data_IF_851017877038
#
_entry.id   IF_851017877038
#
_cell.length_a   1.000
_cell.length_b   1.000
_cell.length_c   1.000
_cell.angle_alpha   90.00
_cell.angle_beta   90.00
_cell.angle_gamma   90.00
#
_symmetry.space_group_name_H-M   'P 1'
#
loop_
_entity.id
_entity.type
_entity.pdbx_description
1 polymer ?
#
# COMPACT_ATOMS: atom_id res chain seq x y z
N UNK A 1 -4.53 10.03 0.73
CA UNK A 1 -4.07 9.06 1.35
C UNK A 1 -3.04 9.07 2.38
N UNK A 2 -2.14 8.72 3.82
CA UNK A 2 -1.79 8.67 5.14
C UNK A 2 -0.88 8.96 5.00
N UNK A 3 -0.36 8.97 6.53
CA UNK A 3 0.76 8.86 7.09
C UNK A 3 1.19 7.68 8.20
N UNK A 4 1.76 6.98 7.88
CA UNK A 4 1.99 5.65 8.47
C UNK A 4 3.13 6.01 9.32
N UNK A 5 3.28 4.84 10.55
CA UNK A 5 4.45 4.85 11.53
C UNK A 5 6.22 5.31 11.23
N UNK A 6 5.69 5.07 9.78
CA UNK A 6 7.74 4.83 8.85
C UNK A 6 7.42 5.51 8.00
N UNK A 7 6.82 6.34 7.36
CA UNK A 7 6.82 6.95 6.30
C UNK A 7 5.55 7.55 5.81
N UNK A 8 5.66 8.53 4.80
CA UNK A 8 4.16 9.14 4.10
C UNK A 8 3.74 8.13 2.70
N UNK A 9 2.19 8.11 2.56
CA UNK A 9 2.23 7.03 1.31
C UNK A 9 1.05 9.05 0.57
N UNK A 10 1.15 8.75 -0.55
CA UNK A 10 0.94 9.98 -1.47
C UNK A 10 0.48 9.45 -2.72
N UNK A 11 -0.80 10.00 -3.36
CA UNK A 11 -1.04 9.60 -4.53
C UNK A 11 0.04 10.66 -5.82
N UNK A 12 0.16 9.84 -6.91
CA UNK A 12 1.19 9.90 -7.96
C UNK A 12 0.77 9.37 -8.84
N UNK A 13 1.14 10.16 -10.33
CA UNK A 13 0.84 9.40 -11.61
C UNK A 13 1.92 9.83 -12.10
N UNK A 14 2.89 8.66 -12.93
CA UNK A 14 3.57 8.52 -14.00
C UNK A 14 3.64 9.36 -14.48
N UNK A 15 4.18 10.34 -15.12
CA UNK A 15 4.52 11.68 -16.21
C UNK A 15 4.65 11.06 -17.28
N UNK A 16 5.18 10.05 -17.40
CA UNK A 16 5.25 9.21 -18.62
C UNK A 16 4.10 8.91 -19.40
N UNK A 17 3.43 7.68 -18.06
CA UNK A 17 2.69 6.92 -18.57
C UNK A 17 1.15 7.01 -18.36
N UNK A 18 0.96 8.18 -17.79
CA UNK A 18 -0.10 8.31 -17.27
C UNK A 18 -0.52 7.43 -15.95
N UNK A 19 0.14 6.61 -15.77
CA UNK A 19 -0.59 5.29 -14.33
C UNK A 19 -0.39 5.82 -13.44
N UNK A 20 -1.55 5.65 -12.28
CA UNK A 20 -1.95 6.00 -11.11
C UNK A 20 -1.05 5.08 -10.49
N UNK A 21 -0.27 5.59 -8.89
CA UNK A 21 0.22 5.04 -8.03
C UNK A 21 -0.12 5.47 -6.93
N UNK A 22 0.04 4.86 -5.91
CA UNK A 22 0.40 4.80 -4.39
C UNK A 22 1.73 4.96 -4.10
N UNK A 23 2.50 6.34 -3.82
CA UNK A 23 3.74 5.90 -3.49
C UNK A 23 4.58 6.78 -2.16
N UNK A 24 4.68 5.33 -1.93
CA UNK A 24 5.32 5.56 0.01
C UNK A 24 6.99 5.81 -0.18
N UNK A 25 7.31 6.25 0.44
CA UNK A 25 8.19 7.39 1.19
C UNK A 25 8.81 7.22 2.63
N UNK A 26 10.06 6.64 2.66
CA UNK A 26 10.52 6.31 3.98
C UNK A 26 11.99 7.06 4.07
N UNK A 27 12.11 7.74 5.01
CA UNK A 27 13.58 8.15 5.60
C UNK A 27 14.61 7.20 5.05
N UNK A 28 16.03 7.55 4.94
CA UNK A 28 16.96 6.58 4.02
C UNK A 28 17.83 6.55 5.11
N UNK A 29 17.43 7.37 5.89
CA UNK A 29 18.68 7.25 7.49
C UNK A 29 17.77 7.05 9.05
N UNK A 30 16.11 6.91 8.66
CA UNK A 30 15.56 6.12 9.61
C UNK A 30 16.40 4.83 10.21
N UNK A 31 16.09 4.96 11.22
CA UNK A 31 16.76 3.68 12.13
C UNK A 31 16.97 2.16 11.83
N UNK A 32 15.23 2.29 11.78
CA UNK A 32 14.57 0.57 11.28
C UNK A 32 13.79 1.23 10.23
N UNK A 33 14.75 0.29 8.80
CA UNK A 33 14.47 0.43 7.57
C UNK A 33 13.95 -0.86 7.22
N UNK A 34 12.35 -0.36 7.28
CA UNK A 34 11.59 -1.81 6.64
C UNK A 34 11.09 -1.49 4.97
N UNK A 35 11.09 -0.47 4.50
CA UNK A 35 10.59 -0.20 3.22
C UNK A 35 11.28 -1.45 1.67
N UNK A 36 12.76 -1.76 2.09
CA UNK A 36 13.35 -2.59 1.16
C UNK A 36 12.58 -4.13 1.57
N UNK A 37 12.44 -4.93 2.27
CA UNK A 37 11.87 -6.28 2.81
C UNK A 37 10.34 -6.00 2.59
N UNK A 38 9.33 -5.13 2.62
CA UNK A 38 7.93 -4.88 2.83
C UNK A 38 8.11 -5.13 0.66
N UNK A 39 9.15 -4.40 -0.17
CA UNK A 39 8.90 -4.34 -1.28
C UNK A 39 8.97 -5.97 -1.76
N UNK A 40 10.34 -6.27 -1.26
CA UNK A 40 10.50 -8.33 -1.49
C UNK A 40 9.46 -8.88 -1.48
N UNK A 41 9.23 -9.09 0.19
CA UNK A 41 7.62 -9.41 0.33
C UNK A 41 6.88 -8.98 -0.48
N UNK A 42 6.13 -8.03 -1.45
CA UNK A 42 5.34 -7.70 -2.22
C UNK A 42 5.72 -8.10 -3.42
N UNK A 43 7.35 -8.19 -4.03
CA UNK A 43 7.22 -8.98 -5.16
C UNK A 43 7.31 -10.87 -5.09
N UNK A 44 7.61 -11.55 -4.26
CA UNK A 44 7.44 -12.38 -4.13
C UNK A 44 6.00 -13.38 -4.00
N UNK A 45 4.69 -12.40 -3.81
CA UNK A 45 3.56 -12.26 -3.73
C UNK A 45 2.98 -12.32 -4.81
N UNK A 46 3.35 -11.65 -5.60
CA UNK A 46 2.95 -11.41 -7.15
C UNK A 46 3.58 -12.37 -7.91
N UNK A 47 4.82 -12.87 -7.49
CA UNK A 47 5.36 -14.43 -8.41
C UNK A 47 4.53 -15.31 -8.35
N UNK A 48 3.89 -15.53 -6.89
CA UNK A 48 2.83 -16.75 -6.47
C UNK A 48 1.51 -16.10 -7.36
N UNK A 49 1.20 -15.28 -7.75
CA UNK A 49 0.03 -14.28 -8.20
C UNK A 49 -0.90 -14.25 -7.23
N UNK A 50 -0.79 -14.16 -5.85
CA UNK A 50 -1.61 -13.83 -4.84
C UNK A 50 -2.35 -12.57 -5.31
N UNK A 51 -3.90 -13.07 -4.94
CA UNK A 51 -5.06 -11.99 -5.77
C UNK A 51 -5.13 -10.86 -4.73
N UNK A 52 -4.77 -10.76 -3.38
CA UNK A 52 -4.89 -9.59 -2.37
C UNK A 52 -3.71 -8.89 -1.89
N UNK A 53 -2.88 -8.61 -2.43
CA UNK A 53 -1.73 -7.99 -2.79
C UNK A 53 -1.70 -6.92 -3.85
N UNK A 54 -0.86 -5.83 -3.33
CA UNK A 54 -0.52 -4.81 -4.71
C UNK A 54 0.37 -5.24 -5.04
N UNK A 55 0.84 -4.91 -6.22
CA UNK A 55 1.83 -5.12 -7.24
C UNK A 55 2.56 -3.61 -6.86
N UNK A 56 4.20 -3.96 -6.97
CA UNK A 56 4.90 -3.01 -7.24
C UNK A 56 5.17 -2.62 -8.30
N UNK A 57 5.21 -1.70 -8.94
CA UNK A 57 5.17 -0.68 -10.08
C UNK A 57 6.70 -0.30 -10.31
N UNK A 58 7.31 0.40 -9.38
CA UNK A 58 9.06 0.85 -9.35
C UNK A 58 9.13 1.17 -7.84
N UNK A 59 10.53 0.91 -7.75
CA UNK A 59 11.25 1.49 -6.59
C UNK A 59 13.11 2.48 -7.00
N UNK A 60 13.10 2.93 -6.04
CA UNK A 60 14.43 3.34 -5.73
C UNK A 60 14.86 4.36 -4.71
N UNK A 61 15.72 4.80 -4.56
CA UNK A 61 16.01 5.96 -3.54
C UNK A 61 16.26 7.17 -4.44
N UNK A 62 16.26 8.43 -3.41
CA UNK A 62 16.43 9.85 -3.91
C UNK A 62 17.17 10.61 -3.08
N UNK A 63 18.65 11.18 -3.44
CA UNK A 63 19.50 12.13 -2.64
C UNK A 63 19.76 11.59 -1.51
N UNK A 64 20.70 10.25 -1.30
CA UNK A 64 20.13 9.65 -0.44
C UNK A 64 19.41 9.95 1.21
N UNK A 65 18.53 10.60 0.95
CA UNK A 65 17.53 11.18 2.00
C UNK A 65 16.07 10.46 2.17
N UNK A 66 15.82 9.88 0.63
CA UNK A 66 14.42 9.11 1.14
C UNK A 66 14.59 7.64 0.00
N UNK A 67 14.21 6.53 0.89
CA UNK A 67 14.08 5.29 -0.42
C UNK A 67 12.52 5.40 -0.61
N UNK A 68 11.56 4.91 -1.51
CA UNK A 68 10.58 4.85 -2.18
C UNK A 68 10.47 3.92 -3.19
N UNK A 69 8.36 3.52 -3.13
CA UNK A 69 8.19 2.45 -4.12
C UNK A 69 6.73 3.00 -4.20
N UNK A 70 6.44 3.32 -5.58
CA UNK A 70 5.40 3.02 -6.35
C UNK A 70 4.77 1.48 -6.64
N UNK A 71 3.38 1.63 -6.08
CA UNK A 71 2.65 0.78 -6.07
C UNK A 71 1.42 1.02 -6.48
N UNK A 72 0.39 -0.33 -6.67
CA UNK A 72 -1.01 -0.04 -6.98
C UNK A 72 -1.59 0.97 -6.03
N UNK A 73 -2.56 1.48 -6.63
CA UNK A 73 -2.95 2.57 -6.10
C UNK A 73 -4.88 1.98 -5.24
N UNK A 74 -5.06 1.78 -4.02
CA UNK A 74 -6.40 1.37 -3.77
C UNK A 74 -7.23 2.22 -3.38
N UNK A 75 -8.44 1.91 -3.12
CA UNK A 75 -9.72 2.41 -2.63
C UNK A 75 -9.55 3.12 -1.00
N UNK A 76 -10.44 3.13 -0.22
CA UNK A 76 -10.71 3.80 0.75
C UNK A 76 -9.90 2.50 1.80
N UNK A 77 -9.57 2.57 2.87
CA UNK A 77 -9.34 1.58 4.31
C UNK A 77 -10.50 1.38 4.85
N UNK A 78 -10.70 -0.35 5.09
CA UNK A 78 -11.97 -0.42 5.70
C UNK A 78 -12.43 0.33 7.08
N UNK A 79 -11.21 1.10 7.95
CA UNK A 79 -11.53 1.97 8.86
C UNK A 79 -12.25 3.41 7.61
N UNK A 80 -12.11 3.54 6.77
CA UNK A 80 -12.72 5.08 6.34
C UNK A 80 -13.96 4.14 5.70
N UNK A 81 -13.87 3.27 5.20
CA UNK A 81 -15.76 2.44 5.03
C UNK A 81 -16.53 2.67 5.93
N UNK A 82 -15.58 2.16 7.30
CA UNK A 82 -16.43 2.01 8.46
C UNK A 82 -17.20 2.99 8.97
N UNK A 83 -16.16 4.18 9.10
CA UNK A 83 -16.54 6.04 9.42
C UNK A 83 -17.68 6.17 8.36
N UNK A 84 -17.92 5.59 7.00
CA UNK A 84 -19.28 6.22 6.44
C UNK A 84 -20.76 5.04 6.40
N UNK A 85 -20.40 3.92 7.44
CA UNK A 85 -21.27 3.39 7.31
C UNK A 85 -22.07 3.16 9.22
N UNK A 86 -22.34 4.21 9.88
CA UNK A 86 -22.60 4.14 11.12
C UNK A 86 -21.16 3.46 11.96
N UNK A 87 -20.41 3.10 12.04
CA UNK A 87 -18.82 2.68 12.83
C UNK A 87 -19.26 1.06 12.68
N UNK A 88 -20.19 0.72 12.08
CA UNK A 88 -20.85 -0.97 12.14
C UNK A 88 -21.09 -1.13 10.64
N UNK A 89 -20.19 -2.47 10.19
CA UNK A 89 -20.63 -2.94 9.19
C UNK A 89 -21.78 -4.03 9.02
N UNK A 90 -22.32 -4.02 8.24
CA UNK A 90 -23.64 -5.78 8.04
C UNK A 90 -22.80 -6.60 8.58
N UNK A 91 -23.82 -7.66 8.95
CA UNK A 91 -23.57 -9.26 9.08
C UNK A 91 -22.63 -9.61 7.64
N UNK A 92 -23.43 -9.45 6.42
CA UNK A 92 -23.01 -9.73 5.50
C UNK A 92 -21.87 -9.42 5.15
N UNK A 93 -21.55 -8.36 5.18
CA UNK A 93 -20.39 -7.34 4.42
C UNK A 93 -18.78 -8.08 5.72
N UNK A 94 -19.60 -7.84 6.89
CA UNK A 94 -18.05 -8.84 7.91
C UNK A 94 -18.18 -9.91 7.68
N UNK A 95 -18.96 -10.86 7.40
CA UNK A 95 -18.92 -12.02 6.96
C UNK A 95 -17.72 -12.15 5.48
N UNK A 96 -18.35 -11.36 4.22
CA UNK A 96 -17.63 -10.94 2.89
C UNK A 96 -16.16 -10.89 3.28
N UNK A 97 -16.17 -10.06 4.37
CA UNK A 97 -14.48 -9.30 4.51
C UNK A 97 -13.54 -10.13 5.16
N UNK A 98 -14.41 -10.80 5.97
CA UNK A 98 -13.59 -11.77 6.98
C UNK A 98 -13.35 -13.26 5.66
N UNK A 99 -14.17 -13.83 5.01
CA UNK A 99 -13.58 -14.56 3.85
C UNK A 99 -12.10 -14.32 2.85
N UNK A 100 -12.95 -12.89 2.54
CA UNK A 100 -11.82 -12.62 1.56
C UNK A 100 -10.16 -11.82 2.24
N UNK A 101 -9.89 -11.88 3.61
CA UNK A 101 -9.01 -11.38 4.21
C UNK A 101 -8.43 -12.44 4.80
N UNK A 102 -8.69 -14.06 4.46
CA UNK A 102 -8.65 -15.29 5.16
C UNK A 102 -7.70 -16.35 4.30
N UNK A 103 -8.37 -15.64 2.89
CA UNK A 103 -7.34 -16.25 1.45
C UNK A 103 -6.26 -15.59 1.18
#
# INVERSE_FOLDING_TARGET
LGKGCFGAIVAAVNTETGQEAALKLEDANQEIRRLRFEVEVMQQLAEIKSTHCCAVFDRGRKDDKFNWVAMTLVGKSLMKLQMEVKNKFTLRTALHLASETLE
#
